data_IF_330240684657
#
_entry.id   IF_330240684657
#
_cell.length_a   1.000
_cell.length_b   1.000
_cell.length_c   1.000
_cell.angle_alpha   90.00
_cell.angle_beta   90.00
_cell.angle_gamma   90.00
#
_symmetry.space_group_name_H-M   'P 1'
#
loop_
_entity.id
_entity.type
_entity.pdbx_description
1 polymer ?
#
# COMPACT_ATOMS: atom_id res chain seq x y z
N UNK A 1 -30.18 -1.19 20.01
CA UNK A 1 -30.22 -1.86 18.84
C UNK A 1 -29.14 -1.96 18.65
N UNK A 2 -28.29 -3.08 17.75
CA UNK A 2 -27.02 -3.56 17.60
C UNK A 2 -26.46 -2.81 16.25
N UNK A 3 -25.72 -1.98 16.14
CA UNK A 3 -25.37 -1.46 14.70
C UNK A 3 -24.58 -2.48 14.13
N UNK A 4 -25.06 -3.39 13.25
CA UNK A 4 -24.84 -4.01 12.54
C UNK A 4 -23.51 -3.03 11.50
N UNK A 5 -22.13 -3.31 11.76
CA UNK A 5 -21.12 -2.52 11.36
C UNK A 5 -20.86 -3.31 10.08
N UNK A 6 -21.64 -2.56 8.83
CA UNK A 6 -20.81 -3.06 7.49
C UNK A 6 -19.65 -3.26 7.45
N UNK A 7 -18.55 -4.19 7.43
CA UNK A 7 -17.37 -4.38 7.60
C UNK A 7 -17.46 -3.96 5.87
N UNK A 8 -16.92 -2.63 5.67
CA UNK A 8 -16.43 -1.97 4.62
C UNK A 8 -15.38 -3.25 3.52
N UNK A 9 -15.60 -3.37 2.81
CA UNK A 9 -14.11 -3.92 1.94
C UNK A 9 -13.06 -3.25 1.99
N UNK A 10 -12.33 -3.46 2.39
CA UNK A 10 -11.02 -2.65 1.96
C UNK A 10 -11.00 -2.65 0.26
N UNK A 11 -10.82 -1.71 -0.31
CA UNK A 11 -10.44 -1.67 -1.57
C UNK A 11 -10.37 0.01 -1.94
N UNK A 12 -9.83 0.76 -3.04
CA UNK A 12 -9.65 1.81 -3.58
C UNK A 12 -10.28 2.53 -3.90
N UNK A 13 -11.80 2.81 -3.89
CA UNK A 13 -12.66 3.59 -3.53
C UNK A 13 -13.22 3.34 -1.80
N UNK A 14 -13.19 2.59 -1.27
CA UNK A 14 -13.55 2.29 0.02
C UNK A 14 -12.57 2.91 0.83
N UNK A 15 -11.50 3.32 0.37
CA UNK A 15 -10.34 3.69 1.00
C UNK A 15 -10.31 5.35 0.82
N UNK A 16 -10.35 5.85 -0.55
CA UNK A 16 -10.46 7.30 -1.28
C UNK A 16 -11.97 8.26 -0.54
N UNK A 17 -12.99 6.96 -0.52
CA UNK A 17 -14.58 7.75 0.10
C UNK A 17 -14.33 8.05 1.47
N UNK A 18 -13.27 7.13 2.58
CA UNK A 18 -13.43 7.12 3.66
C UNK A 18 -11.95 8.03 4.28
N UNK A 19 -11.49 8.51 3.68
CA UNK A 19 -10.21 9.64 4.08
C UNK A 19 -10.77 10.76 4.66
N UNK A 20 -10.54 11.09 5.62
CA UNK A 20 -11.81 12.09 6.37
C UNK A 20 -10.82 13.83 6.46
N UNK A 21 -9.53 13.42 7.08
CA UNK A 21 -8.96 14.39 7.29
C UNK A 21 -8.03 15.35 6.27
N UNK A 22 -8.63 16.69 5.66
CA UNK A 22 -7.59 17.86 5.05
C UNK A 22 -5.63 17.62 5.71
N UNK A 23 -5.40 17.81 4.72
CA UNK A 23 -4.07 17.23 4.92
C UNK A 23 -2.95 18.44 6.04
N UNK A 24 -3.90 19.71 6.78
CA UNK A 24 -3.85 20.79 7.32
C UNK A 24 -4.11 19.98 8.48
N UNK A 25 -4.86 19.16 8.94
CA UNK A 25 -5.68 18.47 10.30
C UNK A 25 -4.65 17.05 10.20
N UNK A 26 -4.06 16.72 9.50
CA UNK A 26 -3.33 15.43 9.63
C UNK A 26 -2.31 15.30 10.83
N UNK A 27 -2.01 14.00 11.91
CA UNK A 27 -0.74 14.24 12.77
C UNK A 27 0.47 14.81 11.84
N UNK A 28 1.42 15.61 11.96
CA UNK A 28 2.50 15.45 11.46
C UNK A 28 4.05 14.31 11.77
N UNK A 29 3.05 13.18 11.88
CA UNK A 29 4.13 11.79 12.28
C UNK A 29 4.35 10.37 11.32
N UNK A 30 4.85 9.81 11.79
CA UNK A 30 4.41 8.82 10.71
C UNK A 30 3.83 7.99 11.33
N UNK A 31 3.05 7.15 10.29
CA UNK A 31 2.01 6.05 10.77
C UNK A 31 2.70 4.65 10.00
N UNK A 32 2.04 3.99 11.51
CA UNK A 32 2.51 2.03 10.76
C UNK A 32 1.82 1.67 11.97
N UNK A 33 0.98 0.06 11.04
CA UNK A 33 0.89 -0.80 12.03
C UNK A 33 1.15 -1.97 11.13
N UNK A 34 1.38 -3.33 11.88
CA UNK A 34 2.28 -4.70 10.93
C UNK A 34 2.15 -5.32 12.19
N UNK A 35 2.91 -6.08 11.15
CA UNK A 35 3.12 -7.65 11.61
C UNK A 35 4.98 -7.79 11.47
N UNK A 36 5.54 -8.39 12.34
CA UNK A 36 7.39 -8.72 12.37
C UNK A 36 7.79 -9.83 11.06
N UNK A 37 6.76 -9.24 10.07
CA UNK A 37 7.45 -10.20 8.86
C UNK A 37 8.93 -10.04 8.35
N UNK A 38 9.86 -9.16 8.72
CA UNK A 38 10.82 -8.65 8.32
C UNK A 38 11.59 -7.93 9.35
N UNK A 39 13.29 -7.72 9.16
CA UNK A 39 13.80 -7.27 10.23
C UNK A 39 14.07 -6.14 10.11
N UNK A 40 13.83 -5.40 8.76
CA UNK A 40 13.65 -3.66 8.63
C UNK A 40 12.41 -3.41 9.08
N UNK A 41 11.44 -4.47 9.61
CA UNK A 41 10.31 -3.62 10.41
C UNK A 41 10.25 -3.68 12.09
N UNK A 42 11.17 -4.54 12.44
CA UNK A 42 11.79 -4.56 13.56
C UNK A 42 12.56 -3.10 14.34
N UNK A 43 13.85 -2.72 13.09
CA UNK A 43 14.34 -2.02 12.98
C UNK A 43 13.80 -0.54 12.98
N UNK A 44 12.36 -0.62 12.63
CA UNK A 44 11.73 0.91 12.58
C UNK A 44 10.79 1.31 13.98
N UNK A 45 10.92 -0.20 14.80
CA UNK A 45 10.28 -0.01 16.27
C UNK A 45 11.52 0.56 16.76
N UNK A 46 12.87 -0.01 16.89
CA UNK A 46 13.90 0.62 17.65
C UNK A 46 14.14 1.89 16.73
N UNK A 47 14.00 2.72 15.69
CA UNK A 47 14.22 3.95 15.57
C UNK A 47 13.38 4.61 16.21
N UNK A 48 12.10 4.03 16.04
CA UNK A 48 10.73 5.07 16.51
C UNK A 48 10.73 5.19 17.87
N UNK A 49 11.22 4.55 18.99
CA UNK A 49 11.73 4.88 19.85
C UNK A 49 13.02 5.59 20.54
N UNK A 50 13.64 6.22 19.27
CA UNK A 50 14.57 7.00 19.59
C UNK A 50 13.73 8.15 19.24
N UNK A 51 13.31 8.57 18.41
CA UNK A 51 12.48 9.86 18.00
C UNK A 51 10.81 9.60 18.04
N UNK A 52 10.13 9.55 19.40
CA UNK A 52 8.91 9.55 19.42
C UNK A 52 7.85 10.41 18.90
N UNK A 53 8.25 11.62 19.44
CA UNK A 53 7.86 12.71 18.47
C UNK A 53 7.11 12.70 16.76
N UNK A 54 8.32 11.89 16.13
CA UNK A 54 8.34 11.89 14.85
C UNK A 54 7.43 10.75 14.18
N UNK A 55 7.09 9.66 15.11
CA UNK A 55 6.48 8.52 14.94
C UNK A 55 5.07 7.97 15.95
N UNK A 56 4.19 7.34 15.25
CA UNK A 56 2.94 6.21 16.00
C UNK A 56 3.25 5.38 15.09
N UNK A 57 4.02 4.45 15.30
CA UNK A 57 4.66 3.20 14.67
C UNK A 57 4.46 2.17 15.77
N UNK A 58 3.71 0.66 15.66
CA UNK A 58 3.67 -0.57 16.57
C UNK A 58 3.55 -1.75 16.15
N UNK A 59 4.10 -2.88 15.93
CA UNK A 59 3.86 -4.27 15.75
C UNK A 59 2.18 -4.61 15.92
N UNK A 60 1.62 -5.07 15.56
CA UNK A 60 0.57 -5.69 15.68
C UNK A 60 0.01 -7.40 16.26
N UNK A 61 1.10 -8.17 15.62
CA UNK A 61 1.15 -9.07 15.89
C UNK A 61 2.72 -10.13 15.85
N UNK A 62 3.47 -10.66 17.02
CA UNK A 62 4.26 -11.65 16.90
C UNK A 62 4.10 -12.68 15.55
N UNK A 63 4.61 -12.79 14.69
CA UNK A 63 4.29 -14.80 14.13
C UNK A 63 5.68 -14.94 13.54
N UNK A 64 7.08 -14.16 13.10
CA UNK A 64 7.96 -14.53 12.77
C UNK A 64 9.30 -14.63 13.64
N UNK A 65 9.13 -13.78 14.68
CA UNK A 65 10.50 -13.54 15.71
C UNK A 65 9.50 -13.54 17.13
N UNK A 66 8.86 -14.61 17.29
CA UNK A 66 8.20 -14.77 18.41
C UNK A 66 8.90 -14.43 20.06
N UNK A 67 10.31 -14.86 19.91
CA UNK A 67 11.50 -15.24 21.09
C UNK A 67 12.11 -13.35 21.19
N UNK A 68 11.56 -12.88 20.15
CA UNK A 68 12.31 -11.06 20.32
C UNK A 68 10.50 -10.16 20.90
N UNK A 69 9.51 -10.54 21.14
CA UNK A 69 8.53 -10.34 21.89
C UNK A 69 9.04 -9.27 23.13
N UNK A 70 9.71 -9.83 23.76
CA UNK A 70 10.43 -8.56 24.92
C UNK A 70 11.27 -7.40 24.47
N UNK A 71 11.65 -7.64 23.38
CA UNK A 71 12.90 -6.52 22.84
C UNK A 71 11.95 -5.31 21.78
N UNK A 72 10.80 -5.94 21.16
CA UNK A 72 10.65 -5.20 19.94
C UNK A 72 8.66 -5.09 20.45
N UNK A 73 8.11 -5.49 21.69
CA UNK A 73 6.91 -5.39 21.96
C UNK A 73 6.74 -3.93 22.67
N UNK A 74 5.56 -3.34 23.08
CA UNK A 74 4.21 -4.30 23.54
C UNK A 74 3.17 -4.12 22.18
N UNK A 75 2.69 -5.27 21.38
CA UNK A 75 1.74 -4.90 20.65
C UNK A 75 0.39 -4.11 20.11
N UNK A 76 0.28 -3.39 19.65
CA UNK A 76 -1.19 -2.76 19.37
C UNK A 76 -2.28 -3.71 18.71
N UNK A 77 -3.50 -3.18 19.08
CA UNK A 77 -4.62 -3.72 18.37
C UNK A 77 -4.35 -3.25 16.49
N UNK A 78 -5.08 -3.98 15.78
CA UNK A 78 -5.32 -3.50 14.53
C UNK A 78 -6.27 -2.77 14.71
N UNK A 79 -5.44 -1.10 13.91
CA UNK A 79 -6.37 0.04 13.26
C UNK A 79 -7.03 -0.05 12.09
N UNK A 80 -8.25 0.42 11.95
CA UNK A 80 -8.70 0.38 10.27
C UNK A 80 -7.76 1.30 9.12
N UNK A 81 -7.61 0.66 8.27
CA UNK A 81 -7.15 1.44 7.23
C UNK A 81 -7.04 2.62 7.29
N UNK A 82 -8.46 3.37 7.01
CA UNK A 82 -9.09 4.83 7.01
C UNK A 82 -8.56 5.77 7.88
N UNK A 83 -7.92 5.00 9.42
CA UNK A 83 -7.91 6.15 10.12
C UNK A 83 -5.91 6.07 10.37
N UNK A 84 -5.52 5.34 8.87
CA UNK A 84 -3.93 5.68 8.96
C UNK A 84 -3.87 6.98 8.50
N UNK A 85 -4.79 7.52 7.55
CA UNK A 85 -4.81 9.09 6.74
C UNK A 85 -4.92 9.88 8.06
N UNK A 86 -5.26 10.03 9.17
CA UNK A 86 -5.13 11.11 10.15
C UNK A 86 -3.77 11.40 10.31
N UNK A 87 -2.83 10.95 9.57
CA UNK A 87 -1.38 10.87 9.23
C UNK A 87 -0.67 11.33 8.29
N UNK A 88 -0.03 12.32 8.16
CA UNK A 88 0.55 13.20 7.24
C UNK A 88 1.61 11.76 6.32
N UNK A 89 2.37 11.21 7.34
CA UNK A 89 3.26 10.60 6.59
C UNK A 89 3.33 8.71 6.97
N UNK A 90 3.42 8.28 6.05
CA UNK A 90 3.21 6.91 5.78
C UNK A 90 4.66 5.78 5.82
N UNK A 91 4.57 5.18 5.88
CA UNK A 91 5.65 4.09 5.34
C UNK A 91 5.56 2.39 5.18
N UNK A 92 5.92 2.20 3.77
CA UNK A 92 5.56 1.12 3.12
C UNK A 92 7.05 0.47 3.12
N UNK A 93 7.23 -0.51 4.34
CA UNK A 93 8.05 -1.41 4.62
C UNK A 93 7.97 -2.83 3.96
N UNK A 94 8.41 -3.64 3.19
CA UNK A 94 8.01 -5.24 2.49
C UNK A 94 8.36 -6.34 3.84
N UNK A 95 7.77 -6.88 3.60
CA UNK A 95 7.63 -7.82 4.69
C UNK A 95 8.23 -9.03 4.11
N UNK A 96 7.85 -10.44 4.11
CA UNK A 96 8.43 -12.00 3.26
C UNK A 96 8.28 -10.97 1.80
N UNK A 97 7.48 -10.25 1.60
CA UNK A 97 6.89 -10.07 -0.02
C UNK A 97 6.81 -8.60 0.08
N UNK A 98 6.77 -7.87 -1.13
CA UNK A 98 6.16 -7.13 -1.23
C UNK A 98 4.76 -6.45 -0.51
N UNK A 99 4.99 -5.18 -0.12
CA UNK A 99 4.15 -5.07 0.78
C UNK A 99 2.34 -4.79 -0.07
N UNK A 100 1.24 -5.61 0.50
CA UNK A 100 0.20 -5.44 -0.38
C UNK A 100 -0.45 -4.32 -0.13
N UNK A 101 -0.68 -3.27 1.05
CA UNK A 101 -0.99 -2.39 1.22
C UNK A 101 -0.61 -0.68 0.52
N UNK A 102 0.26 -0.86 -0.01
CA UNK A 102 1.53 0.20 -0.89
C UNK A 102 0.28 0.66 -1.68
N UNK A 103 -0.63 0.31 -2.54
CA UNK A 103 -1.88 0.81 -3.81
C UNK A 103 -2.83 1.73 -2.46
N UNK A 104 -2.93 0.94 -1.52
CA UNK A 104 -3.63 1.74 -0.73
C UNK A 104 -3.60 2.85 0.22
N UNK A 105 -2.23 2.51 0.25
CA UNK A 105 -1.10 4.24 1.17
C UNK A 105 -1.16 5.15 0.12
N UNK A 106 -0.87 5.24 -1.35
CA UNK A 106 -0.74 6.22 -2.17
C UNK A 106 -2.26 6.91 -2.42
N UNK A 107 -3.42 6.10 -2.52
CA UNK A 107 -4.67 6.15 -2.62
C UNK A 107 -5.09 7.60 -1.34
N UNK A 108 -4.52 6.95 -0.25
CA UNK A 108 -5.46 8.14 0.84
C UNK A 108 -4.42 9.14 0.34
N UNK A 109 -3.49 9.97 -0.26
CA UNK A 109 -2.81 11.18 -0.32
C UNK A 109 -2.07 11.39 0.87
N UNK A 110 -1.45 10.53 1.59
CA UNK A 110 -0.60 11.15 2.42
C UNK A 110 0.60 10.69 1.73
N UNK A 111 1.71 11.48 2.28
CA UNK A 111 3.27 11.43 1.92
C UNK A 111 3.16 9.42 2.19
N UNK A 112 4.04 8.35 1.22
CA UNK A 112 4.41 7.65 1.43
C UNK A 112 6.40 7.91 1.35
N UNK A 113 6.55 7.03 2.40
CA UNK A 113 8.33 6.82 2.31
C UNK A 113 8.60 5.24 2.15
N UNK A 114 8.69 4.59 0.67
CA UNK A 114 8.87 3.27 0.22
C UNK A 114 9.70 3.12 -0.16
N UNK A 115 10.47 1.79 1.07
CA UNK A 115 11.65 1.27 1.17
C UNK A 115 12.02 0.38 -0.38
N UNK A 116 13.16 0.83 -0.57
CA UNK A 116 14.25 0.30 -1.86
C UNK A 116 14.64 -1.21 -1.41
N UNK A 117 13.84 -1.86 -2.28
CA UNK A 117 13.67 -3.34 -1.75
C UNK A 117 14.00 -4.04 -3.31
N UNK A 118 14.86 -5.29 -3.63
CA UNK A 118 14.20 -6.31 -4.60
C UNK A 118 12.98 -6.43 -4.78
N UNK A 119 12.08 -6.37 -3.72
CA UNK A 119 10.52 -7.10 -4.11
C UNK A 119 9.61 -5.77 -4.82
N UNK A 120 9.00 -6.19 -6.18
CA UNK A 120 8.13 -5.35 -6.98
C UNK A 120 6.86 -5.87 -7.19
N UNK A 121 6.27 -4.81 -7.10
CA UNK A 121 4.68 -5.45 -7.85
C UNK A 121 4.41 -4.65 -9.39
N UNK A 122 3.50 -5.23 -10.37
CA UNK A 122 3.65 -5.41 -11.24
C UNK A 122 2.99 -3.64 -11.79
N UNK A 123 2.88 -2.75 -10.83
CA UNK A 123 2.77 -1.03 -11.21
C UNK A 123 4.08 -0.48 -10.86
N UNK A 124 5.04 -0.57 -9.85
CA UNK A 124 5.85 -0.20 -9.49
C UNK A 124 7.05 0.52 -10.62
N UNK A 125 6.83 0.23 -11.79
CA UNK A 125 7.80 0.52 -12.28
C UNK A 125 7.26 1.79 -13.60
N UNK A 126 5.86 2.17 -13.08
CA UNK A 126 5.21 3.17 -13.28
C UNK A 126 4.98 4.60 -12.38
N UNK A 127 5.88 4.00 -11.17
CA UNK A 127 5.83 5.35 -10.12
C UNK A 127 6.94 5.41 -9.87
N UNK A 128 7.11 7.30 -9.78
CA UNK A 128 8.46 7.96 -9.83
C UNK A 128 9.01 8.42 -8.61
N UNK A 129 9.92 8.16 -8.30
CA UNK A 129 10.86 8.53 -6.65
C UNK A 129 10.49 9.92 -6.69
N UNK A 130 10.41 10.75 -5.37
CA UNK A 130 10.47 11.85 -5.57
C UNK A 130 9.22 12.77 -6.14
N UNK A 131 8.19 12.01 -6.79
CA UNK A 131 6.82 12.64 -7.00
C UNK A 131 5.86 12.02 -7.27
N UNK A 132 6.03 10.41 -6.75
CA UNK A 132 4.79 10.04 -6.27
C UNK A 132 4.97 9.82 -4.84
N UNK A 133 5.84 9.60 -4.45
CA UNK A 133 6.17 8.69 -2.77
C UNK A 133 8.02 9.31 -2.78
N UNK A 134 8.33 8.96 -1.46
CA UNK A 134 9.94 9.37 -1.12
C UNK A 134 10.50 7.83 -0.81
N UNK A 135 11.61 7.63 -1.84
CA UNK A 135 12.29 6.25 -1.45
C UNK A 135 12.95 6.47 -0.17
N UNK A 136 13.31 4.97 0.44
CA UNK A 136 14.11 5.58 1.49
C UNK A 136 14.56 3.93 1.70
N UNK A 137 16.39 4.12 2.11
CA UNK A 137 17.50 2.77 1.75
C UNK A 137 16.49 1.61 2.09
N UNK A 138 16.73 0.60 1.52
CA UNK A 138 16.40 -0.58 2.09
C UNK A 138 16.84 -0.93 3.84
N UNK A 139 17.73 -0.46 3.74
CA UNK A 139 18.53 -0.65 6.16
C UNK A 139 17.51 0.48 6.79
N UNK A 140 16.88 1.23 6.02
CA UNK A 140 16.34 2.63 6.88
C UNK A 140 17.35 3.90 7.64
N UNK A 141 18.70 3.65 6.92
CA UNK A 141 19.51 4.32 7.64
C UNK A 141 19.42 5.82 7.25
N UNK A 142 18.61 6.19 5.86
CA UNK A 142 17.88 7.58 5.26
C UNK A 142 16.93 7.52 5.78
N UNK A 143 16.12 7.42 7.10
CA UNK A 143 14.76 7.52 7.37
C UNK A 143 14.60 8.67 7.79
N UNK A 144 15.35 9.19 9.11
CA UNK A 144 15.37 10.02 9.93
C UNK A 144 15.37 11.45 8.74
N UNK A 145 16.51 11.49 8.05
CA UNK A 145 16.66 12.77 7.49
C UNK A 145 15.89 12.85 6.36
N UNK A 146 15.09 12.15 5.75
CA UNK A 146 14.22 12.01 4.89
C UNK A 146 12.58 12.23 5.59
N UNK A 147 12.28 11.62 6.84
CA UNK A 147 11.44 12.53 7.88
C UNK A 147 11.52 13.86 7.63
N UNK A 148 12.61 14.27 8.16
CA UNK A 148 12.63 15.73 8.94
C UNK A 148 12.77 16.91 7.32
N UNK A 149 13.01 16.10 6.05
CA UNK A 149 12.98 16.80 5.44
C UNK A 149 11.69 17.10 4.92
N UNK A 150 10.58 15.93 4.97
CA UNK A 150 9.17 16.05 4.36
C UNK A 150 8.67 17.00 5.86
N UNK A 151 9.02 17.32 7.03
CA UNK A 151 8.37 18.49 7.72
C UNK A 151 8.84 19.61 7.63
N UNK A 152 10.20 19.97 7.04
CA UNK A 152 10.72 21.28 7.06
C UNK A 152 9.81 21.98 5.94
N UNK A 153 9.22 21.21 4.67
CA UNK A 153 8.94 21.02 3.39
C UNK A 153 7.61 20.66 3.10
N UNK A 154 6.70 20.94 4.37
CA UNK A 154 5.16 20.52 4.40
C UNK A 154 4.07 21.21 3.31
N UNK A 155 4.44 21.52 2.31
CA UNK A 155 3.85 21.76 1.06
C UNK A 155 4.33 20.81 -0.31
N UNK A 156 5.72 20.86 0.10
CA UNK A 156 6.06 19.95 -1.29
C UNK A 156 6.25 18.46 -0.46
N UNK A 157 6.04 17.55 0.64
CA UNK A 157 5.31 16.84 1.40
C UNK A 157 4.00 16.68 0.82
N UNK A 158 3.30 17.32 0.93
CA UNK A 158 1.81 17.17 0.40
C UNK A 158 1.29 17.22 -1.01
N UNK A 159 2.43 17.83 -1.72
CA UNK A 159 2.44 17.83 -2.90
C UNK A 159 2.44 15.98 -3.72
N UNK A 160 4.01 15.79 -3.65
CA UNK A 160 3.98 14.36 -3.44
C UNK A 160 3.41 13.14 -2.89
N UNK A 161 2.58 13.09 -2.18
CA UNK A 161 1.65 12.47 -1.61
C UNK A 161 0.22 12.49 -2.46
N UNK A 162 -0.18 13.46 -2.71
CA UNK A 162 -1.48 13.73 -3.65
C UNK A 162 -0.64 13.22 -4.81
N UNK A 163 0.23 13.73 -5.48
CA UNK A 163 0.60 12.88 -6.34
C UNK A 163 0.51 11.43 -6.91
N UNK A 164 1.14 11.07 -5.54
CA UNK A 164 0.48 9.41 -5.24
C UNK A 164 -0.34 8.86 -5.34
N UNK A 165 -1.95 9.58 -4.75
CA UNK A 165 -3.18 9.17 -4.55
C UNK A 165 -3.70 9.81 -6.25
N UNK A 166 -2.94 10.77 -7.05
CA UNK A 166 -3.56 10.49 -8.27
C UNK A 166 -3.61 9.52 -9.03
N UNK A 167 -2.15 9.44 -9.00
CA UNK A 167 -0.99 7.99 -9.81
C UNK A 167 -2.33 6.83 -9.66
N UNK A 168 -2.48 6.33 -7.90
CA UNK A 168 -3.60 5.09 -8.04
C UNK A 168 -5.10 5.42 -7.78
N UNK A 169 -4.89 6.69 -8.67
CA UNK A 169 -6.97 7.09 -8.99
C UNK A 169 -6.64 6.79 -10.47
N UNK A 170 -5.82 7.05 -11.01
CA UNK A 170 -5.57 7.20 -12.87
C UNK A 170 -5.44 5.70 -13.25
N UNK A 171 -4.06 4.89 -12.07
CA UNK A 171 -3.69 3.30 -12.49
C UNK A 171 -4.45 2.21 -11.83
N UNK A 172 -4.84 2.63 -10.86
CA UNK A 172 -4.93 1.17 -9.76
C UNK A 172 -6.13 0.76 -9.61
N UNK A 173 -7.13 1.50 -10.08
CA UNK A 173 -8.75 1.64 -9.85
C UNK A 173 -9.07 -0.19 -10.39
N UNK A 174 -9.98 -0.76 -10.10
CA UNK A 174 -10.32 -2.12 -10.42
C UNK A 174 -10.24 -2.22 -11.65
N UNK A 175 -11.17 -1.54 -12.70
CA UNK A 175 -10.84 -1.86 -13.93
C UNK A 175 -9.23 -1.13 -14.62
N UNK A 176 -8.58 -0.76 -14.02
CA UNK A 176 -7.01 -0.43 -14.50
C UNK A 176 -6.68 -2.50 -13.92
N UNK A 177 -6.42 -3.15 -13.00
CA UNK A 177 -6.49 -3.91 -12.52
C UNK A 177 -6.58 -5.01 -13.64
N UNK A 178 -7.98 -5.22 -13.64
CA UNK A 178 -8.62 -6.27 -14.71
C UNK A 178 -8.26 -5.95 -16.63
N UNK A 179 -8.10 -4.82 -16.59
CA UNK A 179 -7.37 -4.53 -18.41
C UNK A 179 -5.64 -5.16 -18.19
N UNK A 180 -5.23 -4.62 -16.92
CA UNK A 180 -3.70 -5.30 -16.91
C UNK A 180 -3.43 -6.35 -17.49
N UNK A 181 -4.72 -7.60 -16.84
CA UNK A 181 -4.81 -9.15 -16.96
C UNK A 181 -4.87 -9.39 -18.21
N UNK A 182 -5.90 -9.13 -18.84
CA UNK A 182 -6.55 -8.91 -20.28
C UNK A 182 -5.60 -9.21 -20.70
N UNK A 183 -4.89 -7.71 -21.09
CA UNK A 183 -3.71 -7.51 -21.73
C UNK A 183 -3.02 -8.79 -21.39
N UNK A 184 -2.09 -8.81 -20.40
CA UNK A 184 -1.32 -9.73 -20.05
C UNK A 184 -1.57 -11.57 -20.46
N UNK A 185 -2.87 -11.53 -20.28
CA UNK A 185 -3.23 -12.98 -20.99
C UNK A 185 -2.92 -13.03 -22.47
N UNK A 186 -3.61 -11.79 -22.60
CA UNK A 186 -3.61 -11.61 -24.61
C UNK A 186 -2.19 -11.98 -25.22
N UNK A 187 -0.92 -10.96 -24.41
CA UNK A 187 0.40 -11.08 -25.06
C UNK A 187 0.54 -12.56 -24.46
N UNK A 188 0.74 -13.02 -23.54
CA UNK A 188 1.27 -14.23 -23.14
C UNK A 188 0.21 -15.58 -23.70
N UNK A 189 -0.80 -15.31 -24.44
CA UNK A 189 -1.00 -16.48 -25.31
C UNK A 189 -0.72 -16.50 -26.47
N UNK A 190 -0.09 -15.40 -27.17
CA UNK A 190 0.65 -15.04 -28.45
C UNK A 190 1.77 -15.73 -28.11
N UNK A 191 2.45 -16.57 -27.34
CA UNK A 191 3.65 -16.71 -26.84
C UNK A 191 3.18 -18.33 -26.55
N UNK A 192 2.50 -18.66 -26.57
CA UNK A 192 2.14 -20.30 -26.26
C UNK A 192 2.08 -21.01 -27.67
N UNK A 193 3.11 -22.16 -27.74
CA UNK A 193 3.25 -23.13 -28.98
C UNK A 193 2.79 -24.18 -28.98
N UNK A 194 2.01 -24.66 -28.20
CA UNK A 194 1.55 -26.03 -27.36
C UNK A 194 0.05 -26.10 -27.51
N UNK A 195 -0.63 -27.16 -28.02
CA UNK A 195 -2.02 -27.24 -27.50
C UNK A 195 -2.44 -27.05 -26.65
N UNK A 196 -3.49 -26.46 -25.70
CA UNK A 196 -3.55 -26.66 -24.75
C UNK A 196 -4.62 -27.51 -24.55
N UNK A 197 -4.50 -28.81 -23.22
CA UNK A 197 -5.34 -29.87 -23.46
C UNK A 197 -5.82 -29.65 -21.61
N UNK A 198 -7.33 -30.47 -21.66
CA UNK A 198 -8.31 -30.37 -20.29
C UNK A 198 -7.27 -31.48 -19.76
N UNK A 199 -6.06 -31.34 -18.76
CA UNK A 199 -5.96 -32.76 -17.90
C UNK A 199 -6.91 -33.08 -16.59
N UNK A 200 -6.94 -34.18 -16.56
CA UNK A 200 -7.89 -35.20 -15.34
C UNK A 200 -7.51 -34.33 -14.31
N UNK A 201 -8.87 -34.34 -13.74
CA UNK A 201 -8.88 -33.86 -11.94
C UNK A 201 -8.68 -32.44 -12.33
N UNK A 202 -8.87 -31.44 -13.63
CA UNK A 202 -9.19 -30.10 -13.43
C UNK A 202 -11.11 -29.86 -13.19
N UNK A 203 -11.42 -29.15 -12.77
CA UNK A 203 -12.72 -28.76 -12.61
C UNK A 203 -12.92 -27.12 -13.31
N UNK A 204 -14.23 -27.29 -14.10
CA UNK A 204 -14.92 -26.16 -14.85
C UNK A 204 -14.75 -25.05 -13.53
N UNK A 205 -14.53 -23.86 -14.19
CA UNK A 205 -15.18 -22.59 -13.27
C UNK A 205 -16.03 -22.20 -14.27
N UNK A 206 -17.50 -21.68 -13.89
CA UNK A 206 -18.23 -21.24 -14.56
C UNK A 206 -18.19 -20.05 -14.51
N UNK A 207 -18.04 -19.14 -15.91
CA UNK A 207 -18.85 -17.56 -15.83
C UNK A 207 -19.93 -16.90 -15.66
N UNK A 208 -20.28 -16.11 -14.69
CA UNK A 208 -21.55 -16.12 -14.35
C UNK A 208 -22.23 -14.84 -15.72
N UNK A 209 -21.21 -13.81 -16.49
CA UNK A 209 -21.38 -12.91 -16.95
C UNK A 209 -20.63 -12.73 -18.30
N UNK A 210 -20.94 -12.80 -19.40
CA UNK A 210 -20.05 -12.77 -20.76
C UNK A 210 -19.97 -11.56 -21.31
N UNK A 211 -20.22 -10.27 -20.23
CA UNK A 211 -19.79 -9.08 -20.73
C UNK A 211 -18.31 -8.61 -21.53
N UNK A 212 -18.40 -8.10 -23.06
CA UNK A 212 -17.15 -7.66 -23.42
C UNK A 212 -16.54 -6.64 -22.44
N UNK A 213 -15.31 -7.28 -21.74
CA UNK A 213 -14.67 -6.26 -21.17
C UNK A 213 -14.15 -5.16 -22.29
N UNK A 214 -14.23 -3.83 -21.86
CA UNK A 214 -13.54 -2.69 -22.90
C UNK A 214 -12.50 -2.23 -22.04
N UNK A 215 -11.03 -2.51 -22.86
CA UNK A 215 -10.03 -1.12 -21.86
C UNK A 215 -9.85 -0.14 -22.97
N UNK A 216 -10.43 -0.14 -23.77
CA UNK A 216 -10.15 0.88 -24.66
C UNK A 216 -11.04 2.47 -24.33
N UNK A 217 -11.68 2.33 -23.10
CA UNK A 217 -12.82 3.34 -22.99
C UNK A 217 -12.39 3.87 -21.55
N UNK A 218 -12.20 5.36 -21.69
CA UNK A 218 -11.89 6.32 -20.81
C UNK A 218 -12.81 6.79 -19.79
N UNK A 219 -13.72 5.36 -19.34
CA UNK A 219 -14.68 6.34 -18.35
C UNK A 219 -13.51 6.11 -17.02
N UNK A 220 -13.74 6.89 -15.96
CA UNK A 220 -12.90 6.54 -14.93
C UNK A 220 -14.00 5.65 -13.88
N UNK A 221 -13.46 4.71 -12.72
CA UNK A 221 -14.63 4.39 -12.10
C UNK A 221 -14.98 5.56 -10.88
N UNK A 222 -15.66 5.49 -10.52
CA UNK A 222 -16.26 7.07 -10.14
C UNK A 222 -16.85 6.54 -8.47
N UNK A 223 -16.60 7.44 -6.94
CA UNK A 223 -17.18 7.27 -6.00
C UNK A 223 -18.83 7.43 -6.27
#
# INVERSE_FOLDING_TARGET
MASQFIKVMLDMLSVQGNVRDKWENRHPKIFWRGRDSSRERLKLIEISRQYPDLFNVSLTNFFFFRNEMEKYGPTSKHVSFYDFFDYKYQINLDGTVAAYRFPYLLAGGSLVFKQDSKYYEFFYNNLKSNMHYIPIKQDLSDLIEKIKWAVENDEEAKTIGMHGRDFANDNLLPKNIFCYHVQLFNEYSKKVTSTVEIVEGMEMVKSSRREKCNCNYNMKDEL
#
